data_IF_180918759798
#
_entry.id   IF_180918759798
#
_cell.length_a   1.000
_cell.length_b   1.000
_cell.length_c   1.000
_cell.angle_alpha   90.00
_cell.angle_beta   90.00
_cell.angle_gamma   90.00
#
_symmetry.space_group_name_H-M   'P 1'
#
loop_
_entity.id
_entity.type
_entity.pdbx_description
1 polymer ?
#
# COMPACT_ATOMS: atom_id res chain seq x y z
N UNK A 1 12.41 12.36 -6.89
CA UNK A 1 12.49 10.85 -6.18
C UNK A 1 11.20 10.37 -6.35
N UNK A 2 10.86 9.08 -6.65
CA UNK A 2 9.82 8.11 -6.88
C UNK A 2 9.60 6.98 -5.62
N UNK A 3 8.84 7.36 -4.79
CA UNK A 3 8.57 6.47 -3.59
C UNK A 3 6.89 6.03 -3.67
N UNK A 4 6.89 4.14 -3.30
CA UNK A 4 5.87 3.72 -3.20
C UNK A 4 5.68 3.75 -1.90
N UNK A 5 4.22 4.03 -1.13
CA UNK A 5 3.78 3.56 0.24
C UNK A 5 2.62 2.89 -0.02
N UNK A 6 2.07 1.83 0.74
CA UNK A 6 1.35 1.22 0.83
C UNK A 6 0.39 1.82 2.48
N UNK A 7 -0.88 1.97 1.65
CA UNK A 7 -2.13 2.14 3.00
C UNK A 7 -2.68 0.93 3.24
N UNK A 8 -2.40 0.38 4.24
CA UNK A 8 -3.31 -0.62 4.63
C UNK A 8 -3.93 -0.74 5.88
N UNK A 9 -5.04 -1.65 6.01
CA UNK A 9 -5.62 -2.21 7.13
C UNK A 9 -6.91 -2.77 7.09
N UNK A 10 -7.53 -3.66 8.04
CA UNK A 10 -8.75 -4.02 8.26
C UNK A 10 -10.13 -3.05 7.09
N UNK A 11 -11.26 -3.53 7.66
CA UNK A 11 -12.63 -2.80 7.22
C UNK A 11 -12.32 -1.58 7.85
N UNK A 12 -13.15 -0.74 7.53
CA UNK A 12 -13.56 0.52 8.56
C UNK A 12 -12.29 1.31 9.10
N UNK A 13 -10.70 0.94 8.34
CA UNK A 13 -9.52 1.78 9.53
C UNK A 13 -9.62 2.82 8.64
N UNK A 14 -10.50 3.62 8.26
CA UNK A 14 -10.57 5.00 7.68
C UNK A 14 -9.40 5.25 6.26
N UNK A 15 -9.22 4.06 5.69
CA UNK A 15 -8.08 4.33 4.40
C UNK A 15 -8.90 5.05 3.88
N UNK A 16 -10.05 5.33 3.22
CA UNK A 16 -10.38 6.12 2.04
C UNK A 16 -10.46 7.46 2.66
N UNK A 17 -10.70 8.03 3.04
CA UNK A 17 -10.61 9.30 4.05
C UNK A 17 -9.03 9.44 4.03
N UNK A 18 -8.38 9.18 4.70
CA UNK A 18 -6.94 8.96 4.60
C UNK A 18 -5.97 9.32 3.32
N UNK A 19 -6.16 8.56 2.55
CA UNK A 19 -5.96 8.67 0.84
C UNK A 19 -6.24 9.79 0.45
N UNK A 20 -7.94 10.13 0.56
CA UNK A 20 -8.13 11.43 -0.09
C UNK A 20 -7.12 12.82 0.57
N UNK A 21 -6.77 12.60 1.76
CA UNK A 21 -6.19 13.44 2.69
C UNK A 21 -4.60 13.35 2.22
N UNK A 22 -3.65 12.54 2.11
CA UNK A 22 -2.72 12.29 1.59
C UNK A 22 -3.16 13.29 0.07
N UNK A 23 -3.56 12.77 -0.69
CA UNK A 23 -3.44 13.50 -2.65
C UNK A 23 -3.60 14.95 -2.18
N UNK A 24 -4.62 15.30 -1.46
CA UNK A 24 -4.67 16.68 -1.16
C UNK A 24 -3.31 17.46 -0.72
N UNK A 25 -2.92 16.66 0.49
CA UNK A 25 -1.37 17.29 1.40
C UNK A 25 -0.49 17.31 0.29
N UNK A 26 -0.02 16.33 0.06
CA UNK A 26 1.42 16.07 -0.87
C UNK A 26 1.45 17.53 -2.19
N UNK A 27 -0.08 17.17 -2.66
CA UNK A 27 -0.10 18.00 -4.10
C UNK A 27 -0.21 19.34 -3.57
N UNK A 28 -0.34 19.89 -2.42
CA UNK A 28 -0.34 21.36 -2.19
C UNK A 28 1.68 21.42 -1.50
N UNK A 29 2.18 20.53 -1.05
CA UNK A 29 3.87 20.74 -0.75
C UNK A 29 4.55 20.21 -2.30
N UNK A 30 3.72 20.30 -3.53
CA UNK A 30 4.61 20.07 -4.84
C UNK A 30 5.17 18.68 -5.13
N UNK A 31 4.59 17.79 -4.41
CA UNK A 31 4.57 16.38 -4.74
C UNK A 31 3.45 15.88 -5.68
N UNK A 32 4.02 14.92 -6.80
CA UNK A 32 3.03 14.78 -7.63
C UNK A 32 2.37 13.03 -6.84
N UNK A 33 1.26 13.05 -6.74
CA UNK A 33 0.96 11.94 -6.07
C UNK A 33 0.11 11.32 -6.89
N UNK A 34 0.43 9.96 -7.35
CA UNK A 34 -0.41 8.87 -8.09
C UNK A 34 -1.02 7.57 -7.44
N UNK A 35 -2.65 7.62 -7.30
CA UNK A 35 -3.15 6.51 -6.37
C UNK A 35 -3.44 5.37 -7.27
N UNK A 36 -2.89 4.26 -6.87
CA UNK A 36 -3.53 3.18 -7.26
C UNK A 36 -4.21 2.37 -6.71
N UNK A 37 -5.79 2.20 -6.79
CA UNK A 37 -6.98 1.95 -6.21
C UNK A 37 -6.98 0.60 -5.84
N UNK A 38 -7.92 0.36 -4.93
CA UNK A 38 -8.13 -0.95 -4.37
C UNK A 38 -8.87 -2.11 -5.64
N UNK A 39 -7.86 -3.54 -5.82
CA UNK A 39 -8.02 -3.96 -7.13
C UNK A 39 -9.29 -5.30 -6.86
N UNK A 40 -9.13 -6.00 -5.50
CA UNK A 40 -10.23 -6.61 -5.38
C UNK A 40 -11.52 -5.83 -5.29
N UNK A 41 -11.63 -4.75 -5.05
CA UNK A 41 -12.84 -4.09 -5.34
C UNK A 41 -13.19 -3.80 -6.71
N UNK A 42 -12.31 -3.55 -8.01
CA UNK A 42 -12.25 -3.69 -8.65
C UNK A 42 -12.79 -4.48 -9.50
N UNK A 43 -12.23 -5.23 -9.25
CA UNK A 43 -12.84 -6.90 -9.93
C UNK A 43 -14.29 -7.02 -9.30
N UNK A 44 -14.69 -6.90 -8.37
CA UNK A 44 -15.73 -7.44 -7.92
C UNK A 44 -16.91 -6.33 -8.26
N UNK A 45 -16.56 -4.98 -8.83
CA UNK A 45 -17.37 -4.55 -8.89
C UNK A 45 -17.53 -4.33 -10.41
N UNK A 46 -16.50 -5.03 -11.56
CA UNK A 46 -16.42 -5.33 -13.13
C UNK A 46 -17.24 -6.91 -13.24
N UNK A 47 -17.63 -7.19 -11.98
CA UNK A 47 -18.53 -8.40 -12.24
C UNK A 47 -17.89 -9.53 -11.59
N UNK A 48 -16.88 -10.23 -11.42
CA UNK A 48 -15.69 -10.81 -10.95
C UNK A 48 -16.28 -11.17 -9.39
N UNK A 49 -16.74 -12.26 -9.16
CA UNK A 49 -17.50 -12.86 -8.26
C UNK A 49 -16.49 -13.90 -7.65
N UNK A 50 -16.66 -13.44 -6.02
CA UNK A 50 -16.01 -14.80 -5.26
C UNK A 50 -16.58 -15.53 -4.37
N UNK A 51 -18.45 -14.66 -4.62
CA UNK A 51 -19.05 -15.46 -3.33
C UNK A 51 -20.44 -15.59 -4.43
N UNK A 52 -21.10 -16.42 -3.75
CA UNK A 52 -22.58 -16.49 -4.89
C UNK A 52 -22.77 -17.82 -5.63
N UNK A 53 -23.52 -18.31 -6.43
CA UNK A 53 -23.67 -19.32 -7.20
C UNK A 53 -22.97 -19.10 -8.39
N UNK A 54 -22.57 -18.07 -8.88
CA UNK A 54 -22.05 -17.62 -10.01
C UNK A 54 -20.15 -17.40 -9.78
N UNK A 55 -19.72 -18.25 -8.61
CA UNK A 55 -18.02 -17.65 -8.16
C UNK A 55 -17.47 -18.54 -8.56
N UNK A 56 -15.97 -17.56 -9.16
CA UNK A 56 -14.99 -18.51 -9.37
C UNK A 56 -14.19 -19.19 -7.98
N UNK A 57 -13.06 -19.79 -7.64
CA UNK A 57 -12.57 -20.14 -6.83
C UNK A 57 -12.27 -19.10 -6.34
N UNK A 58 -11.55 -19.37 -4.82
CA UNK A 58 -10.97 -18.52 -4.38
C UNK A 58 -9.50 -18.42 -4.69
N UNK A 59 -8.83 -19.47 -4.67
CA UNK A 59 -7.20 -19.43 -5.18
C UNK A 59 -7.45 -18.44 -6.49
N UNK A 60 -8.07 -18.87 -7.55
CA UNK A 60 -8.10 -18.51 -8.76
C UNK A 60 -8.41 -16.80 -8.47
N UNK A 61 -9.72 -16.57 -7.57
CA UNK A 61 -9.74 -15.10 -7.68
C UNK A 61 -8.87 -14.25 -7.07
N UNK A 62 -7.73 -14.90 -5.73
CA UNK A 62 -6.76 -14.24 -5.68
C UNK A 62 -5.27 -13.96 -6.34
N UNK A 63 -5.51 -15.69 -7.38
CA UNK A 63 -3.82 -15.10 -8.14
C UNK A 63 -4.58 -13.93 -9.19
N UNK A 64 -5.79 -13.82 -9.84
CA UNK A 64 -6.31 -12.41 -11.06
C UNK A 64 -5.89 -11.55 -10.06
N UNK A 65 -6.68 -11.29 -9.13
CA UNK A 65 -6.10 -10.03 -8.05
C UNK A 65 -4.86 -9.63 -7.94
N UNK A 66 -4.06 -10.65 -7.53
CA UNK A 66 -2.40 -10.39 -7.41
C UNK A 66 -1.95 -10.22 -8.38
N UNK A 67 -2.44 -10.70 -10.22
CA UNK A 67 -1.86 -10.49 -11.36
C UNK A 67 -1.78 -8.83 -11.29
N UNK A 68 -3.30 -8.74 -11.33
CA UNK A 68 -3.70 -7.67 -11.54
C UNK A 68 -2.79 -6.12 -11.17
N UNK A 69 -3.05 -6.61 -9.52
CA UNK A 69 -1.73 -5.46 -8.51
C UNK A 69 -0.30 -5.52 -9.38
N UNK A 70 0.16 -6.51 -9.25
CA UNK A 70 2.07 -6.20 -9.92
C UNK A 70 1.31 -5.39 -11.65
N UNK A 71 0.54 -5.61 -12.36
CA UNK A 71 0.51 -5.00 -13.66
C UNK A 71 -0.01 -3.54 -13.50
N UNK A 72 -0.75 -3.18 -12.38
CA UNK A 72 -1.19 -2.22 -11.96
C UNK A 72 0.01 -1.46 -11.32
N UNK A 73 0.80 -1.72 -10.56
CA UNK A 73 1.65 -1.69 -9.80
C UNK A 73 2.97 -0.94 -11.08
N UNK A 74 3.12 -1.56 -11.71
CA UNK A 74 4.80 -1.58 -12.65
C UNK A 74 3.47 -0.79 -13.53
N UNK A 75 2.86 -0.30 -14.37
CA UNK A 75 2.50 1.04 -15.10
C UNK A 75 1.91 1.96 -14.19
N UNK A 76 1.43 1.80 -13.63
CA UNK A 76 1.65 3.54 -12.58
C UNK A 76 3.05 4.05 -11.69
N UNK A 77 4.16 2.83 -11.83
CA UNK A 77 5.21 3.20 -11.52
C UNK A 77 5.93 4.12 -13.11
N UNK A 78 5.90 3.28 -13.77
CA UNK A 78 6.17 3.76 -15.56
C UNK A 78 5.85 5.19 -15.89
N UNK A 79 4.44 5.01 -15.16
CA UNK A 79 3.84 6.78 -14.88
C UNK A 79 4.80 7.55 -14.66
N UNK A 80 4.83 7.19 -13.28
CA UNK A 80 6.17 8.27 -12.40
C UNK A 80 7.14 8.60 -12.79
N UNK A 81 7.90 7.18 -13.26
CA UNK A 81 9.11 7.60 -14.43
C UNK A 81 9.23 8.62 -15.39
N UNK A 82 8.03 8.81 -15.93
CA UNK A 82 7.46 9.80 -17.38
C UNK A 82 7.64 10.70 -16.15
N UNK A 83 6.48 10.84 -14.94
CA UNK A 83 7.03 12.48 -14.16
C UNK A 83 7.78 12.88 -14.06
N UNK A 84 8.83 12.12 -13.25
CA UNK A 84 10.41 12.57 -12.60
C UNK A 84 11.16 12.60 -13.96
N UNK A 85 10.76 12.18 -15.05
CA UNK A 85 11.60 12.80 -16.49
C UNK A 85 11.59 14.36 -16.79
N UNK A 86 10.08 14.66 -16.79
CA UNK A 86 9.53 15.96 -17.52
C UNK A 86 9.59 16.73 -16.38
N UNK A 87 9.67 16.41 -14.72
CA UNK A 87 9.76 17.45 -13.64
C UNK A 87 10.80 16.80 -12.69
N UNK A 88 12.07 17.41 -13.25
CA UNK A 88 13.02 16.49 -12.45
C UNK A 88 13.35 16.43 -11.16
N UNK A 89 12.65 18.18 -10.58
CA UNK A 89 12.64 18.56 -9.02
C UNK A 89 11.68 18.35 -8.68
N UNK A 90 10.89 17.35 -8.98
CA UNK A 90 9.30 17.05 -8.54
C UNK A 90 9.18 15.61 -7.54
N UNK A 91 9.04 15.57 -6.18
CA UNK A 91 9.01 14.31 -5.83
C UNK A 91 7.99 13.38 -6.78
N UNK A 92 7.85 12.07 -6.63
CA UNK A 92 6.26 11.35 -7.43
C UNK A 92 6.08 10.55 -5.83
N UNK A 93 4.97 10.61 -5.21
CA UNK A 93 4.68 9.48 -4.45
C UNK A 93 3.74 8.66 -4.86
N UNK A 94 3.58 7.14 -4.77
CA UNK A 94 2.49 6.34 -5.71
C UNK A 94 2.36 5.78 -3.89
N UNK A 95 0.71 6.36 -4.25
CA UNK A 95 0.10 5.65 -3.03
C UNK A 95 -0.50 4.63 -3.54
N UNK A 96 -0.46 3.61 -2.66
CA UNK A 96 -1.31 2.01 -2.75
C UNK A 96 -2.55 2.06 -1.77
N UNK A 97 -3.75 1.61 -2.04
CA UNK A 97 -4.73 0.95 -1.37
C UNK A 97 -4.74 -0.28 -1.37
N UNK A 98 -4.24 -0.72 -0.34
CA UNK A 98 -3.77 -2.29 -0.61
C UNK A 98 -2.85 -2.48 -1.00
N UNK A 99 -2.02 -3.72 -0.98
CA UNK A 99 -1.14 -4.16 -1.72
C UNK A 99 -0.93 -5.57 -1.64
N UNK A 100 0.16 -6.58 -2.28
CA UNK A 100 -0.22 -8.09 -2.59
C UNK A 100 0.09 -8.48 -1.50
N UNK A 101 0.40 -8.05 -0.24
CA UNK A 101 0.96 -8.87 1.34
C UNK A 101 -0.36 -9.00 2.19
N UNK A 102 -1.23 -8.41 1.42
CA UNK A 102 -2.80 -7.93 2.28
C UNK A 102 -3.61 -8.93 1.44
N UNK A 103 -3.20 -9.54 0.73
CA UNK A 103 -4.12 -10.90 0.24
C UNK A 103 -3.66 -12.48 0.87
N UNK A 104 -2.72 -12.14 1.80
CA UNK A 104 -2.03 -13.55 2.67
C UNK A 104 -3.33 -13.57 4.28
N UNK A 105 -3.76 -12.22 4.25
CA UNK A 105 -4.85 -12.40 5.24
C UNK A 105 -5.94 -13.20 5.02
N UNK A 106 -6.33 -13.06 3.77
CA UNK A 106 -7.56 -13.54 2.83
C UNK A 106 -7.75 -15.50 2.54
N UNK A 107 -6.43 -15.81 2.49
CA UNK A 107 -6.61 -16.93 1.83
C UNK A 107 -5.20 -18.12 3.14
N UNK A 108 -4.64 -17.57 3.68
CA UNK A 108 -3.59 -17.98 4.49
C UNK A 108 -2.07 -18.61 4.08
N UNK A 109 -1.57 -18.81 4.49
CA UNK A 109 0.14 -18.87 3.94
C UNK A 109 0.27 -19.93 3.24
N UNK A 110 -0.70 -21.09 3.06
CA UNK A 110 -0.22 -22.17 2.12
C UNK A 110 -0.65 -21.73 0.58
N UNK A 111 -1.76 -21.48 0.83
CA UNK A 111 -2.63 -20.72 -0.46
C UNK A 111 -2.35 -19.81 -0.88
N UNK A 112 -1.38 -18.97 -0.61
CA UNK A 112 -0.64 -17.44 -0.69
C UNK A 112 0.53 -17.87 -1.43
N UNK A 113 1.41 -19.07 -0.69
CA UNK A 113 2.35 -19.21 -1.35
C UNK A 113 2.30 -19.95 -2.69
N UNK A 114 1.04 -21.04 -2.55
CA UNK A 114 0.66 -21.14 -3.95
C UNK A 114 0.05 -20.30 -4.97
N UNK A 115 -0.24 -19.44 -4.75
CA UNK A 115 -0.65 -18.24 -5.90
C UNK A 115 0.52 -17.39 -6.24
N UNK A 116 1.61 -17.15 -5.12
CA UNK A 116 2.89 -17.07 -5.58
C UNK A 116 3.85 -17.69 -6.78
N UNK A 117 3.69 -19.32 -6.34
CA UNK A 117 4.34 -19.82 -7.37
C UNK A 117 3.81 -19.81 -8.67
N UNK A 118 2.53 -19.77 -8.49
CA UNK A 118 1.85 -19.95 -10.07
C UNK A 118 1.81 -18.09 -10.96
N UNK A 119 2.12 -17.53 -9.90
CA UNK A 119 2.63 -16.26 -10.79
C UNK A 119 4.45 -16.16 -10.83
N UNK A 120 4.96 -17.20 -10.85
CA UNK A 120 6.36 -17.44 -10.90
C UNK A 120 7.25 -16.66 -9.86
N UNK A 121 6.65 -16.17 -8.78
CA UNK A 121 7.32 -15.51 -7.59
C UNK A 121 8.03 -16.11 -6.81
N UNK A 122 7.98 -17.81 -6.55
CA UNK A 122 8.51 -18.90 -5.85
C UNK A 122 8.26 -18.64 -4.24
N UNK A 123 6.96 -18.07 -3.92
CA UNK A 123 6.71 -18.00 -2.72
C UNK A 123 7.82 -17.26 -1.83
N UNK A 124 8.66 -16.41 -2.31
CA UNK A 124 9.33 -15.43 -1.71
C UNK A 124 8.85 -14.07 -1.58
N UNK A 125 8.76 -13.68 -0.46
CA UNK A 125 8.34 -12.60 0.54
C UNK A 125 9.12 -11.81 0.38
N UNK A 126 10.31 -11.90 0.45
CA UNK A 126 11.67 -10.70 0.48
C UNK A 126 11.56 -10.01 -0.79
N UNK A 127 11.19 -10.79 -2.48
CA UNK A 127 10.58 -10.23 -3.37
C UNK A 127 9.31 -9.20 -3.31
N UNK A 128 8.60 -9.27 -2.28
CA UNK A 128 7.06 -8.25 -2.62
C UNK A 128 7.57 -6.95 -1.64
N UNK A 129 8.34 -7.75 -0.19
CA UNK A 129 8.25 -6.55 0.41
C UNK A 129 9.18 -5.18 -0.10
N UNK A 130 10.38 -6.13 -1.25
CA UNK A 130 11.36 -5.36 -2.19
C UNK A 130 10.42 -3.74 -2.95
N UNK A 131 9.24 -4.37 -3.20
CA UNK A 131 8.09 -3.90 -3.96
C UNK A 131 8.05 -2.67 -3.38
N UNK A 132 8.12 -2.27 -2.04
CA UNK A 132 7.41 -1.26 -1.39
C UNK A 132 8.64 -0.33 -0.40
N UNK A 133 8.42 0.81 -0.35
CA UNK A 133 9.46 2.12 0.62
C UNK A 133 8.81 2.17 1.88
N UNK A 134 7.63 2.09 2.18
CA UNK A 134 7.08 2.47 3.83
C UNK A 134 5.64 1.75 3.32
N UNK A 135 5.11 0.77 4.43
CA UNK A 135 3.80 0.37 4.69
C UNK A 135 3.11 0.98 5.96
N UNK A 136 2.22 1.39 5.78
CA UNK A 136 1.46 2.54 6.67
C UNK A 136 0.25 1.82 7.12
N UNK A 137 -0.36 0.67 8.11
CA UNK A 137 -1.29 -0.48 8.81
C UNK A 137 -2.21 0.92 9.35
N UNK A 138 -3.01 1.04 8.97
CA UNK A 138 -4.56 1.75 9.45
C UNK A 138 -5.46 0.66 10.84
N UNK A 139 -5.08 0.57 11.81
CA UNK A 139 -5.67 -0.23 12.93
C UNK A 139 -7.17 0.26 13.22
N UNK A 140 -7.89 -0.55 12.50
CA UNK A 140 -9.79 -0.96 12.83
C UNK A 140 -10.03 -0.17 14.31
N UNK A 141 -10.77 0.72 14.25
CA UNK A 141 -11.64 0.79 15.39
C UNK A 141 -13.24 0.34 15.67
N UNK A 142 -13.04 -0.34 16.63
CA UNK A 142 -14.34 -1.78 16.63
C UNK A 142 -15.59 -0.44 16.77
N UNK A 143 -16.12 0.77 17.19
CA UNK A 143 -16.77 1.56 17.88
C UNK A 143 -17.26 2.44 16.32
N UNK A 144 -15.89 2.23 15.48
CA UNK A 144 -16.42 2.97 14.35
C UNK A 144 -17.26 1.86 12.84
N UNK A 145 -17.45 0.29 13.38
CA UNK A 145 -17.63 -0.53 12.56
C UNK A 145 -19.15 -0.28 12.21
N UNK A 146 -19.68 0.27 11.19
CA UNK A 146 -20.97 0.53 10.57
C UNK A 146 -20.95 -0.28 9.12
N UNK A 147 -21.81 -1.41 9.57
CA UNK A 147 -22.08 -2.16 8.22
C UNK A 147 -23.16 -0.96 6.81
N UNK A 148 -23.75 0.09 7.33
CA UNK A 148 -24.42 1.11 6.43
C UNK A 148 -23.31 1.28 5.54
N UNK A 149 -22.00 1.79 5.66
CA UNK A 149 -21.01 2.54 4.90
C UNK A 149 -20.81 1.37 3.72
N UNK A 150 -20.68 0.65 3.46
CA UNK A 150 -20.73 -0.60 2.53
C UNK A 150 -21.16 -1.51 2.24
N UNK A 151 -22.52 -1.89 1.28
CA UNK A 151 -23.40 -2.98 0.66
C UNK A 151 -22.53 -4.28 1.01
N UNK A 152 -21.17 -4.21 0.50
CA UNK A 152 -20.85 -5.36 -0.12
C UNK A 152 -19.60 -6.22 0.63
N UNK A 153 -19.61 -5.40 2.11
CA UNK A 153 -19.39 -6.25 3.40
C UNK A 153 -20.44 -7.41 4.25
N UNK A 154 -19.67 -8.26 4.75
CA UNK A 154 -20.56 -9.52 4.67
C UNK A 154 -19.97 -9.58 6.26
N UNK A 155 -18.70 -8.93 6.62
CA UNK A 155 -18.32 -9.25 7.81
C UNK A 155 -18.78 -8.83 9.48
N UNK A 156 -18.71 -9.57 10.45
CA UNK A 156 -19.46 -8.65 11.64
C UNK A 156 -18.21 -7.89 11.98
N UNK A 157 -18.05 -6.70 13.41
CA UNK A 157 -16.79 -6.35 13.73
C UNK A 157 -15.67 -7.00 13.92
N UNK A 158 -16.36 -8.48 14.64
CA UNK A 158 -15.17 -8.96 14.93
C UNK A 158 -13.94 -9.81 13.90
N UNK A 159 -14.86 -9.87 12.93
CA UNK A 159 -14.17 -10.90 11.88
C UNK A 159 -13.44 -9.49 11.36
N UNK A 160 -13.62 -8.04 10.91
CA UNK A 160 -13.10 -6.85 10.10
C UNK A 160 -11.71 -6.80 11.38
N UNK A 161 -12.08 -6.80 12.84
CA UNK A 161 -10.99 -6.77 13.77
C UNK A 161 -9.34 -7.88 13.15
N UNK A 162 -9.87 -9.30 13.42
CA UNK A 162 -9.39 -10.11 13.06
C UNK A 162 -8.46 -10.11 11.92
N UNK A 163 -9.22 -10.22 10.83
CA UNK A 163 -8.47 -9.53 9.00
C UNK A 163 -7.94 -8.13 9.56
N UNK A 164 -8.07 -7.58 10.41
CA UNK A 164 -7.10 -6.18 9.86
C UNK A 164 -5.31 -6.84 10.99
N UNK A 165 -5.87 -7.79 11.91
CA UNK A 165 -4.15 -8.30 12.34
C UNK A 165 -3.97 -9.16 11.56
N UNK A 166 -4.33 -10.29 11.02
CA UNK A 166 -4.00 -10.79 10.13
C UNK A 166 -3.17 -9.85 8.63
N UNK A 167 -4.46 -8.98 8.50
CA UNK A 167 -3.74 -8.10 7.07
C UNK A 167 -2.24 -7.67 8.22
N UNK A 168 -2.25 -6.78 9.49
CA UNK A 168 -0.84 -6.47 9.59
C UNK A 168 0.54 -7.49 9.55
N UNK A 169 0.17 -8.75 10.43
CA UNK A 169 0.74 -9.57 10.47
C UNK A 169 1.90 -10.07 8.97
N UNK A 170 0.89 -10.39 7.75
CA UNK A 170 2.05 -10.22 6.59
C UNK A 170 3.12 -9.05 6.05
N UNK A 171 2.64 -8.25 7.01
CA UNK A 171 3.45 -7.57 6.66
C UNK A 171 4.49 -7.32 7.89
N UNK A 172 5.04 -7.96 8.79
CA UNK A 172 6.02 -8.02 9.96
C UNK A 172 7.32 -7.97 9.36
N UNK A 173 7.69 -8.55 8.13
CA UNK A 173 9.00 -8.96 7.69
C UNK A 173 9.29 -8.06 7.02
N UNK A 174 9.02 -6.54 6.83
CA UNK A 174 9.16 -5.22 5.81
C UNK A 174 9.65 -4.07 6.78
N UNK A 175 11.00 -3.83 5.85
CA UNK A 175 11.52 -3.11 6.87
C UNK A 175 11.40 -1.62 7.37
N UNK A 176 10.23 -0.83 6.96
CA UNK A 176 9.28 0.49 7.09
C UNK A 176 7.85 -0.34 7.08
N UNK A 177 7.37 -0.57 8.59
CA UNK A 177 6.09 -1.16 9.03
C UNK A 177 5.71 0.78 9.86
N UNK A 178 4.93 1.22 10.14
CA UNK A 178 4.15 2.57 10.89
C UNK A 178 2.77 1.66 10.79
N UNK A 179 2.48 1.42 12.53
CA UNK A 179 0.99 1.40 12.70
C UNK A 179 0.45 2.36 12.93
N UNK A 180 -0.48 2.70 13.02
CA UNK A 180 -1.64 4.30 13.16
C UNK A 180 -2.68 3.34 14.07
N UNK A 181 -2.55 3.75 15.37
CA UNK A 181 -3.61 2.97 16.19
C UNK A 181 -4.85 3.83 15.66
N UNK A 182 -5.98 3.47 16.11
CA UNK A 182 -7.18 3.98 16.19
C UNK A 182 -7.24 5.20 17.09
N UNK A 183 -7.97 6.25 16.63
CA UNK A 183 -7.88 7.39 17.34
C UNK A 183 -9.46 7.70 17.16
N UNK A 184 -9.81 8.81 18.36
CA UNK A 184 -10.81 9.14 18.16
C UNK A 184 -11.81 9.57 16.92
N UNK A 185 -10.80 11.29 16.43
CA UNK A 185 -10.90 12.17 15.49
C UNK A 185 -10.00 11.17 14.41
N UNK A 186 -10.77 11.67 13.21
CA UNK A 186 -10.11 10.83 12.11
C UNK A 186 -8.74 12.02 11.15
N UNK A 187 -8.73 13.12 11.83
CA UNK A 187 -8.13 14.53 11.49
C UNK A 187 -6.36 14.13 12.44
N UNK A 188 -6.41 13.28 13.58
CA UNK A 188 -5.75 12.95 14.00
C UNK A 188 -4.78 11.61 13.64
N UNK A 189 -5.62 11.06 13.07
CA UNK A 189 -5.25 9.66 12.67
C UNK A 189 -4.36 10.12 11.42
N UNK A 190 -4.73 11.12 10.16
CA UNK A 190 -4.41 11.46 8.99
C UNK A 190 -3.21 12.20 9.71
N UNK A 191 -3.15 13.40 10.42
CA UNK A 191 -2.32 13.55 10.76
C UNK A 191 -0.81 13.23 10.96
N UNK A 192 -1.19 11.86 11.73
CA UNK A 192 -0.01 11.13 12.08
C UNK A 192 0.89 10.23 10.94
N UNK A 193 -0.41 9.74 10.00
CA UNK A 193 0.12 9.16 8.36
C UNK A 193 1.08 10.57 7.61
N UNK A 194 0.42 11.66 7.43
CA UNK A 194 0.97 12.12 7.14
C UNK A 194 2.28 12.73 7.84
N UNK A 195 2.32 12.38 8.88
CA UNK A 195 3.81 13.21 9.66
C UNK A 195 4.93 11.81 9.49
N UNK A 196 4.36 10.43 9.02
CA UNK A 196 5.35 9.17 8.98
C UNK A 196 5.71 9.35 7.75
N UNK A 197 4.99 9.74 6.50
CA UNK A 197 5.00 10.05 5.44
C UNK A 197 6.37 11.29 5.20
N UNK A 198 6.08 12.29 5.39
CA UNK A 198 6.77 13.66 5.41
C UNK A 198 8.23 12.72 6.36
N UNK A 199 8.38 12.61 7.55
CA UNK A 199 9.39 11.56 7.86
C UNK A 199 10.31 10.69 7.47
N UNK A 200 9.56 10.61 6.64
CA UNK A 200 10.08 9.08 5.42
C UNK A 200 10.61 9.99 4.56
N UNK A 201 10.03 10.93 4.05
CA UNK A 201 10.81 11.31 2.63
C UNK A 201 11.51 12.46 3.09
N UNK A 202 12.03 12.83 4.04
CA UNK A 202 12.50 14.42 4.33
C UNK A 202 13.82 12.95 4.90
N UNK A 203 14.16 11.26 5.34
CA UNK A 203 15.22 10.73 5.75
C UNK A 203 15.93 10.63 4.14
N UNK A 204 14.94 10.41 3.46
CA UNK A 204 15.87 9.97 1.91
C UNK A 204 16.29 10.87 1.21
N UNK A 205 15.65 11.91 1.50
CA UNK A 205 16.22 13.17 0.72
C UNK A 205 18.15 13.32 1.67
N UNK A 206 17.91 13.16 2.89
CA UNK A 206 19.20 13.36 3.55
C UNK A 206 20.46 12.07 3.03
N UNK A 207 19.88 11.07 2.72
CA UNK A 207 20.29 9.72 2.15
C UNK A 207 20.84 10.51 0.96
N UNK A 208 20.30 11.23 -0.22
CA UNK A 208 20.52 11.46 -1.07
C UNK A 208 22.03 12.37 -0.91
N UNK A 209 21.20 13.54 -0.55
CA UNK A 209 22.61 14.57 -0.09
C UNK A 209 23.57 14.15 0.28
N UNK A 210 23.77 13.11 1.24
CA UNK A 210 24.90 12.30 1.90
C UNK A 210 25.92 11.91 0.64
N UNK A 211 25.08 10.81 0.03
CA UNK A 211 25.55 9.94 -1.43
C UNK A 211 26.48 10.77 -2.18
N UNK A 212 25.84 11.60 -2.69
CA UNK A 212 26.06 13.15 -3.44
C UNK A 212 27.28 13.94 -3.11
N UNK A 213 27.72 14.55 -1.85
CA UNK A 213 28.38 14.79 -1.41
C UNK A 213 30.00 13.90 -0.92
N UNK A 214 29.85 12.76 -0.70
CA UNK A 214 30.55 11.62 -0.55
C UNK A 214 31.31 11.50 -2.31
N UNK A 215 30.46 11.34 -3.12
CA UNK A 215 30.57 11.53 -4.82
C UNK A 215 31.42 12.67 -5.17
N UNK A 216 31.38 13.30 -4.89
CA UNK A 216 32.30 14.94 -4.80
C UNK A 216 33.08 14.75 -4.26
N UNK A 217 33.34 14.28 -3.07
CA UNK A 217 34.74 14.29 -2.29
C UNK A 217 35.96 13.21 -3.25
N UNK A 218 35.69 12.34 -3.55
CA UNK A 218 36.02 11.21 -3.81
C UNK A 218 36.62 11.62 -5.35
N UNK A 219 35.58 12.42 -6.06
CA UNK A 219 36.25 12.87 -7.27
C UNK A 219 37.26 14.15 -7.24
N UNK A 220 37.31 14.82 -6.66
CA UNK A 220 38.37 15.68 -5.83
C UNK A 220 39.74 15.02 -5.59
N UNK A 221 39.23 13.92 -4.76
CA UNK A 221 41.29 13.00 -4.67
C UNK A 221 41.20 12.93 -5.53
N UNK A 222 41.05 12.72 -6.92
CA UNK A 222 42.15 11.41 -7.81
C UNK A 222 42.32 12.82 -9.10
N UNK A 223 42.50 14.57 -8.69
CA UNK A 223 43.20 15.34 -9.27
C UNK A 223 44.58 15.87 -8.73
#
# INVERSE_FOLDING_TARGET
MIKKVVLTGGPSSGKTTVLNSIVKEFNKQGVKVIVVPETATELITAGVRMFGEDKIDALDFQELVIRTMIFKEDNYYRAAEMYEKLYPNQDVLIVLDRAIMDNLAYVGDESFIEVLNRLGLNGDYSQIYNRYDLVINLVSNAKFFTLENNKARTESAMEALELGQRTLAGWIGHKNVKIVSPKENIDEKINEVIGHINGFLNIEHLKLQKKYLVNLKNSNLNE
#
